data_IF_593129358003
#
_entry.id   IF_593129358003
#
_cell.length_a   1.000
_cell.length_b   1.000
_cell.length_c   1.000
_cell.angle_alpha   90.00
_cell.angle_beta   90.00
_cell.angle_gamma   90.00
#
_symmetry.space_group_name_H-M   'P 1'
#
loop_
_entity.id
_entity.type
_entity.pdbx_description
1 polymer ?
#
# COMPACT_ATOMS: atom_id res chain seq x y z
N UNK A 1 -10.39 11.92 -11.64
CA UNK A 1 -10.05 10.71 -12.11
C UNK A 1 -10.12 9.70 -10.74
N UNK A 2 -11.14 8.93 -10.82
CA UNK A 2 -11.63 8.44 -9.24
C UNK A 2 -10.30 7.12 -9.27
N UNK A 3 -9.37 7.03 -8.21
CA UNK A 3 -8.68 5.36 -7.81
C UNK A 3 -9.40 4.14 -8.33
N UNK A 4 -10.63 4.25 -7.85
CA UNK A 4 -11.49 2.80 -8.06
C UNK A 4 -11.35 2.46 -9.87
N UNK A 5 -11.15 3.87 -10.68
CA UNK A 5 -11.26 3.94 -12.01
C UNK A 5 -9.77 3.13 -12.41
N UNK A 6 -8.64 4.00 -11.77
CA UNK A 6 -7.31 3.37 -12.14
C UNK A 6 -7.05 1.97 -11.95
N UNK A 7 -7.48 1.53 -10.64
CA UNK A 7 -7.27 -0.33 -10.27
C UNK A 7 -7.79 -0.87 -10.93
N UNK A 8 -9.08 -0.73 -11.38
CA UNK A 8 -9.68 -1.13 -12.74
C UNK A 8 -9.13 -1.47 -14.34
N UNK A 9 -8.28 -0.29 -14.35
CA UNK A 9 -7.57 -0.62 -15.54
C UNK A 9 -6.12 -1.07 -15.36
N UNK A 10 -5.58 -0.98 -14.11
CA UNK A 10 -4.46 -1.93 -13.76
C UNK A 10 -4.47 -3.54 -13.78
N UNK A 11 -5.86 -4.00 -13.73
CA UNK A 11 -6.40 -5.19 -13.57
C UNK A 11 -6.31 -5.96 -14.62
N UNK A 12 -7.15 -5.20 -15.72
CA UNK A 12 -7.40 -5.39 -16.91
C UNK A 12 -6.70 -5.63 -18.50
N UNK A 13 -5.09 -5.10 -17.99
CA UNK A 13 -3.74 -5.03 -19.35
C UNK A 13 -2.78 -6.06 -18.71
N UNK A 14 -2.65 -7.34 -18.15
CA UNK A 14 -1.42 -7.92 -18.29
C UNK A 14 -1.43 -9.16 -19.17
N UNK A 15 -0.87 -9.22 -20.35
CA UNK A 15 -0.83 -10.40 -20.82
C UNK A 15 0.94 -10.34 -20.52
N UNK A 16 1.38 -11.85 -20.47
CA UNK A 16 2.37 -12.62 -20.43
C UNK A 16 3.65 -11.51 -20.04
N UNK A 17 3.90 -10.98 -18.68
CA UNK A 17 5.10 -11.14 -18.23
C UNK A 17 4.77 -11.62 -16.48
N UNK A 18 5.57 -12.00 -16.10
CA UNK A 18 5.66 -12.87 -14.81
C UNK A 18 4.75 -12.04 -13.76
N UNK A 19 3.69 -12.37 -13.65
CA UNK A 19 2.80 -11.77 -12.72
C UNK A 19 3.25 -11.74 -11.43
N UNK A 20 4.03 -12.26 -10.96
CA UNK A 20 4.75 -11.94 -9.31
C UNK A 20 5.20 -10.52 -9.78
N UNK A 21 6.34 -10.30 -10.99
CA UNK A 21 7.25 -9.08 -11.08
C UNK A 21 6.14 -7.49 -10.92
N UNK A 22 5.06 -8.30 -11.85
CA UNK A 22 3.88 -6.66 -12.12
C UNK A 22 3.34 -6.54 -10.70
N UNK A 23 3.10 -7.59 -9.61
CA UNK A 23 2.33 -6.90 -8.11
C UNK A 23 3.26 -6.42 -7.54
N UNK A 24 4.87 -6.68 -7.27
CA UNK A 24 5.79 -5.91 -6.51
C UNK A 24 6.44 -4.40 -7.22
N UNK A 25 5.70 -4.42 -8.69
CA UNK A 25 5.54 -3.15 -8.98
C UNK A 25 5.01 -2.16 -8.59
N UNK A 26 3.78 -2.87 -8.78
CA UNK A 26 2.22 -1.98 -8.09
C UNK A 26 2.24 -1.78 -6.84
N UNK A 27 2.87 -2.72 -5.53
CA UNK A 27 3.03 -2.27 -4.52
C UNK A 27 4.00 -1.13 -4.28
N UNK A 28 4.95 -1.00 -4.89
CA UNK A 28 5.84 0.18 -4.97
C UNK A 28 5.67 1.03 -5.49
N UNK A 29 4.77 0.99 -6.41
CA UNK A 29 4.15 2.65 -7.12
C UNK A 29 2.90 3.13 -6.24
N UNK A 30 2.18 1.92 -5.40
CA UNK A 30 0.92 2.38 -4.42
C UNK A 30 1.59 2.77 -3.42
N UNK A 31 2.87 2.46 -2.70
CA UNK A 31 3.16 2.66 -1.81
C UNK A 31 3.90 4.61 -1.82
N UNK A 32 4.32 4.59 -2.99
CA UNK A 32 4.98 6.16 -3.38
C UNK A 32 3.91 6.36 -3.61
N UNK A 33 2.77 6.47 -4.07
CA UNK A 33 1.62 7.34 -4.11
C UNK A 33 0.77 7.50 -2.94
N UNK A 34 1.02 6.56 -2.12
CA UNK A 34 0.38 6.38 -0.55
C UNK A 34 1.46 7.31 0.56
N UNK A 35 2.93 7.41 0.08
CA UNK A 35 3.72 8.48 0.73
C UNK A 35 3.21 10.07 0.22
N UNK A 36 3.21 10.19 -1.34
CA UNK A 36 2.56 11.73 -1.85
C UNK A 36 1.36 12.09 -0.87
N UNK A 37 -0.05 11.47 -1.26
CA UNK A 37 -1.10 11.61 -0.30
C UNK A 37 -0.63 11.92 1.10
N UNK A 38 0.29 10.76 1.54
CA UNK A 38 -0.22 11.52 3.41
C UNK A 38 0.72 12.99 3.89
N UNK A 39 1.63 13.14 2.63
CA UNK A 39 1.92 14.59 3.14
C UNK A 39 1.05 15.62 2.51
N UNK A 40 -0.21 15.37 2.32
CA UNK A 40 -1.16 16.37 2.46
C UNK A 40 -2.08 16.62 3.68
N UNK A 41 -1.85 15.45 4.73
CA UNK A 41 -2.59 15.64 6.13
C UNK A 41 -1.65 16.79 6.46
N UNK A 42 -2.71 17.20 7.74
CA UNK A 42 -1.64 18.66 8.88
C UNK A 42 -0.82 17.62 9.74
N UNK A 43 -0.16 18.36 10.30
CA UNK A 43 0.90 17.84 11.68
C UNK A 43 0.61 16.88 12.33
N UNK A 44 -0.57 17.10 12.38
CA UNK A 44 -1.03 16.15 13.81
C UNK A 44 -0.66 14.48 13.46
N UNK A 45 -0.78 14.06 11.92
CA UNK A 45 -0.25 12.83 11.84
C UNK A 45 1.23 12.70 10.75
N UNK A 46 2.06 13.59 11.30
CA UNK A 46 3.52 13.70 11.29
C UNK A 46 4.06 12.45 11.27
N UNK A 47 3.93 11.95 12.40
CA UNK A 47 4.29 10.25 12.64
C UNK A 47 3.67 9.20 11.80
N UNK A 48 2.32 9.32 11.41
CA UNK A 48 2.17 8.27 10.13
C UNK A 48 3.07 8.76 8.79
N UNK A 49 3.02 9.99 8.75
CA UNK A 49 3.84 10.42 7.53
C UNK A 49 4.90 10.03 7.33
N UNK A 50 5.88 9.70 8.56
CA UNK A 50 6.86 9.20 8.60
C UNK A 50 7.09 7.61 8.57
N UNK A 51 5.80 7.16 9.64
CA UNK A 51 5.89 5.42 9.16
C UNK A 51 5.28 5.04 7.88
N UNK A 52 4.65 5.42 7.13
CA UNK A 52 3.96 5.73 5.59
C UNK A 52 5.60 5.75 4.63
N UNK A 53 6.44 6.74 5.24
CA UNK A 53 7.99 6.41 4.50
C UNK A 53 8.51 5.49 4.59
N UNK A 54 8.84 5.05 5.97
CA UNK A 54 9.43 3.74 6.29
C UNK A 54 9.29 2.73 5.89
N UNK A 55 7.36 2.33 5.94
CA UNK A 55 6.98 1.45 4.79
C UNK A 55 7.14 1.22 3.76
N UNK A 56 7.19 1.97 3.03
CA UNK A 56 7.61 2.09 1.45
C UNK A 56 9.00 1.60 0.58
N UNK A 57 10.02 2.33 1.88
CA UNK A 57 11.69 1.82 1.77
C UNK A 57 11.48 0.39 2.43
N UNK A 58 10.49 0.07 2.78
CA UNK A 58 10.52 -1.59 3.26
C UNK A 58 10.06 -2.26 2.09
N UNK A 59 8.92 -2.02 1.29
CA UNK A 59 8.26 -2.67 0.58
C UNK A 59 9.23 -2.60 -0.67
N UNK A 60 10.12 -1.72 -0.80
CA UNK A 60 11.30 -2.01 -1.94
C UNK A 60 12.73 -3.28 -1.88
N UNK A 61 11.95 -3.91 -0.64
CA UNK A 61 13.26 -5.04 -0.38
C UNK A 61 12.24 -6.21 -0.38
N UNK A 62 11.05 -6.36 -0.87
CA UNK A 62 10.29 -7.35 -1.41
C UNK A 62 11.17 -7.85 -2.09
N UNK A 63 11.29 -9.17 -2.22
CA UNK A 63 11.96 -9.96 -3.19
C UNK A 63 11.01 -11.17 -4.09
N UNK A 64 10.45 -11.35 -5.30
CA UNK A 64 9.53 -11.90 -5.46
C UNK A 64 10.06 -13.55 -5.30
N UNK A 65 8.68 -13.73 -4.87
CA UNK A 65 8.76 -15.18 -4.07
C UNK A 65 7.71 -16.37 -5.27
N UNK A 66 8.20 -16.94 -5.69
CA UNK A 66 7.14 -18.36 -6.37
C UNK A 66 6.41 -18.75 -5.53
N UNK A 67 5.59 -18.46 -4.31
CA UNK A 67 4.80 -19.10 -3.01
C UNK A 67 3.31 -18.40 -3.59
N UNK A 68 2.34 -19.40 -3.48
CA UNK A 68 1.08 -19.03 -3.68
C UNK A 68 0.72 -17.90 -2.41
N UNK A 69 1.30 -18.27 -1.29
CA UNK A 69 1.26 -17.50 0.30
C UNK A 69 1.69 -15.80 -0.25
N UNK A 70 3.01 -15.87 -0.75
CA UNK A 70 3.49 -14.86 -0.95
C UNK A 70 2.63 -13.85 -2.09
N UNK A 71 2.42 -14.60 -2.67
CA UNK A 71 1.62 -13.50 -3.74
C UNK A 71 0.00 -13.42 -3.01
N UNK A 72 -0.52 -14.27 -2.08
CA UNK A 72 -1.40 -13.85 -1.20
C UNK A 72 -1.46 -12.63 -0.58
N UNK A 73 -0.06 -12.42 -0.06
CA UNK A 73 0.33 -11.40 1.21
C UNK A 73 0.39 -9.72 0.63
N UNK A 74 0.80 -10.01 -0.88
CA UNK A 74 1.03 -9.04 -1.54
C UNK A 74 -0.08 -8.81 -2.43
N UNK A 75 -1.27 -8.88 -2.34
CA UNK A 75 -2.37 -8.94 -2.17
C UNK A 75 -3.17 -7.62 -1.53
N UNK A 76 -2.85 -8.66 -0.13
CA UNK A 76 -3.01 -8.19 1.09
C UNK A 76 -2.59 -6.62 1.36
N UNK A 77 -1.18 -6.65 1.09
CA UNK A 77 -0.50 -5.44 0.94
C UNK A 77 -1.71 -4.19 0.18
N UNK A 78 -1.59 -4.73 -0.94
CA UNK A 78 -2.29 -3.74 -2.03
C UNK A 78 -3.53 -3.13 -1.05
N UNK A 79 -4.38 -4.15 -1.06
CA UNK A 79 -5.48 -3.62 -0.14
C UNK A 79 -5.70 -3.10 0.98
N UNK A 80 -4.47 -3.27 1.57
CA UNK A 80 -4.19 -2.44 2.91
C UNK A 80 -3.59 -1.08 2.96
N UNK A 81 -2.57 -1.22 1.42
CA UNK A 81 -2.44 0.76 0.83
C UNK A 81 -3.52 1.27 0.53
N UNK A 82 -4.62 0.23 -0.18
CA UNK A 82 -6.03 0.92 -0.44
C UNK A 82 -6.80 1.38 0.73
N UNK A 83 -6.71 0.95 1.78
CA UNK A 83 -7.54 1.10 2.97
C UNK A 83 -6.55 2.48 3.50
N UNK A 84 -5.26 2.60 3.81
CA UNK A 84 -4.40 3.62 4.09
C UNK A 84 -4.99 5.04 3.51
N UNK A 85 -4.91 4.34 2.01
CA UNK A 85 -5.60 5.71 1.39
C UNK A 85 -6.47 6.08 1.39
N UNK A 86 -7.60 5.54 1.76
CA UNK A 86 -9.19 5.87 1.97
C UNK A 86 -9.11 6.68 2.92
N UNK A 87 -8.78 6.29 4.30
CA UNK A 87 -8.42 6.88 5.42
C UNK A 87 -7.46 8.60 5.61
N UNK A 88 -6.46 8.15 4.74
CA UNK A 88 -6.01 9.50 4.30
C UNK A 88 -7.13 10.53 3.54
N UNK A 89 -7.37 10.05 2.36
CA UNK A 89 -9.09 11.43 2.16
C UNK A 89 -10.01 11.32 2.77
N UNK A 90 -10.37 10.69 4.15
CA UNK A 90 -11.27 10.75 4.90
C UNK A 90 -10.99 11.68 5.73
N UNK A 91 -9.93 11.57 6.10
CA UNK A 91 -9.37 12.72 7.19
C UNK A 91 -8.95 14.49 6.32
N UNK A 92 -8.49 14.42 4.90
CA UNK A 92 -8.79 15.66 4.15
C UNK A 92 -9.43 15.88 3.82
N UNK A 93 -10.84 15.27 3.87
CA UNK A 93 -12.41 16.03 3.84
C UNK A 93 -12.93 16.34 5.28
N UNK A 94 -11.93 16.56 6.40
CA UNK A 94 -12.67 16.67 7.88
C UNK A 94 -13.64 15.26 8.76
N UNK A 95 -13.25 14.16 8.44
CA UNK A 95 -13.69 13.19 8.73
C UNK A 95 -12.46 12.29 9.37
N UNK A 96 -12.93 11.09 10.40
CA UNK A 96 -12.10 10.27 11.47
C UNK A 96 -10.79 10.17 11.10
N UNK A 97 -10.00 10.68 12.14
CA UNK A 97 -8.71 10.27 12.44
C UNK A 97 -8.35 8.87 12.72
N UNK A 98 -9.03 8.07 13.66
CA UNK A 98 -8.84 7.03 13.90
C UNK A 98 -8.54 5.61 13.14
N UNK A 99 -9.12 6.05 11.76
CA UNK A 99 -8.84 5.20 10.71
C UNK A 99 -8.07 4.97 10.31
N UNK A 100 -6.91 6.28 9.89
CA UNK A 100 -5.54 6.13 9.60
C UNK A 100 -4.87 5.34 10.42
N UNK A 101 -4.50 5.29 11.87
CA UNK A 101 -3.83 4.58 12.65
C UNK A 101 -3.98 3.39 12.55
N UNK A 102 -5.39 2.45 12.60
CA UNK A 102 -6.01 1.34 12.58
C UNK A 102 -5.68 0.78 11.03
N UNK A 103 -5.48 1.24 10.16
CA UNK A 103 -4.95 0.79 8.54
C UNK A 103 -3.57 0.72 8.58
N UNK A 104 -2.85 1.58 8.85
CA UNK A 104 -1.27 1.37 8.86
C UNK A 104 -0.91 0.47 9.97
N UNK A 105 -1.61 0.20 11.24
CA UNK A 105 -0.94 -0.93 12.08
C UNK A 105 -1.33 -2.14 11.04
N UNK A 106 -2.78 -2.10 10.57
CA UNK A 106 -2.86 -3.33 9.42
C UNK A 106 -1.66 -3.45 8.05
N UNK A 107 -1.33 -2.27 7.97
CA UNK A 107 -0.57 -2.62 6.76
C UNK A 107 1.04 -2.88 7.39
N UNK A 108 1.43 -2.36 8.26
CA UNK A 108 2.93 -2.43 8.91
C UNK A 108 2.64 -3.97 9.46
N UNK A 109 1.63 -5.24 9.76
CA UNK A 109 1.66 -6.43 10.40
C UNK A 109 1.93 -7.18 8.74
N UNK A 110 1.27 -7.10 7.98
CA UNK A 110 1.07 -7.79 6.75
C UNK A 110 2.51 -7.65 5.76
N UNK A 111 3.00 -6.21 6.03
CA UNK A 111 4.24 -6.15 5.19
C UNK A 111 5.44 -6.67 5.91
N UNK A 112 5.38 -6.65 7.22
CA UNK A 112 6.24 -7.67 7.65
C UNK A 112 6.12 -9.21 8.15
N UNK A 113 5.32 -9.71 7.75
CA UNK A 113 4.87 -11.23 7.73
C UNK A 113 5.24 -11.87 5.99
N UNK A 114 5.10 -10.39 5.09
CA UNK A 114 5.83 -11.03 3.50
C UNK A 114 6.95 -11.06 3.59
N UNK A 115 7.84 -10.24 4.38
CA UNK A 115 9.30 -9.76 4.62
C UNK A 115 10.11 -11.16 4.88
N UNK A 116 8.86 -11.43 6.81
CA UNK A 116 9.74 -13.09 6.61
C UNK A 116 9.66 -14.41 5.88
N UNK A 117 8.94 -14.27 4.92
CA UNK A 117 8.85 -15.15 3.82
C UNK A 117 9.45 -14.86 3.14
N UNK A 118 11.47 -15.89 3.11
CA UNK A 118 12.45 -15.19 2.22
C UNK A 118 11.99 -16.59 0.79
#
# INVERSE_FOLDING_TARGET
MRITDFMKRLFQKSGKKNENSDLLDRINLSMNLLVQKSQNLNSQFDEEKKQIAELAEEAKKLAGSPEIFSAKLEQDILGNITAVSSACDSVLSGSNESAVKETLASLKTVLAQRMALK
#
